data_IF_303324826193
#
_entry.id   IF_303324826193
#
_cell.length_a   1.000
_cell.length_b   1.000
_cell.length_c   1.000
_cell.angle_alpha   90.00
_cell.angle_beta   90.00
_cell.angle_gamma   90.00
#
_symmetry.space_group_name_H-M   'P 1'
#
loop_
_entity.id
_entity.type
_entity.pdbx_description
1 polymer ?
#
# COMPACT_ATOMS: atom_id res chain seq x y z
N UNK A 1 -2.74 1.99 6.66
CA UNK A 1 -2.02 3.21 5.94
C UNK A 1 -2.94 3.74 5.08
N UNK A 2 -2.61 4.79 4.27
CA UNK A 2 -2.93 5.43 3.37
C UNK A 2 -2.34 5.53 1.96
N UNK A 3 -2.52 6.23 1.54
CA UNK A 3 -1.77 6.14 -0.38
C UNK A 3 -0.41 6.70 0.02
N UNK A 4 -0.92 7.92 0.76
CA UNK A 4 0.09 9.08 1.15
C UNK A 4 1.55 8.62 1.71
N UNK A 5 0.50 7.91 3.56
CA UNK A 5 1.57 6.81 3.37
C UNK A 5 2.82 6.18 3.49
N UNK A 6 1.93 5.21 2.44
CA UNK A 6 2.76 3.97 1.68
C UNK A 6 3.36 4.74 0.59
N UNK A 7 3.46 5.72 0.15
CA UNK A 7 4.00 6.49 -1.26
C UNK A 7 5.28 6.97 -0.56
N UNK A 8 4.88 7.57 0.47
CA UNK A 8 6.17 8.12 0.89
C UNK A 8 7.29 7.32 1.48
N UNK A 9 6.92 6.23 2.13
CA UNK A 9 7.26 4.79 3.11
C UNK A 9 8.51 4.46 1.94
N UNK A 10 7.79 3.96 0.57
CA UNK A 10 8.37 3.39 -0.02
C UNK A 10 9.29 4.15 -1.33
N UNK A 11 9.20 5.57 -1.15
CA UNK A 11 9.67 6.73 -1.84
C UNK A 11 9.10 6.42 -3.23
N UNK A 12 7.79 6.18 -3.73
CA UNK A 12 7.38 6.40 -4.80
C UNK A 12 5.89 7.09 -4.83
N UNK A 13 5.81 7.76 -6.36
CA UNK A 13 4.29 8.26 -6.17
C UNK A 13 3.55 7.68 -6.27
N UNK A 14 2.11 7.92 -5.53
CA UNK A 14 0.99 7.84 -5.47
C UNK A 14 0.45 7.19 -6.14
N UNK A 15 0.70 7.77 -7.69
CA UNK A 15 -0.19 6.86 -8.62
C UNK A 15 0.66 5.59 -9.20
N UNK A 16 1.80 5.38 -8.50
CA UNK A 16 2.66 3.88 -8.53
C UNK A 16 1.61 2.81 -7.70
N UNK A 17 1.50 4.01 -6.92
CA UNK A 17 1.00 2.62 -5.15
C UNK A 17 -0.92 2.45 -5.80
N UNK A 18 -1.34 3.37 -6.71
CA UNK A 18 -2.62 3.36 -7.25
C UNK A 18 -2.97 2.35 -8.47
N UNK A 19 -1.40 2.04 -9.05
CA UNK A 19 -1.14 1.44 -10.47
C UNK A 19 -0.80 -0.03 -9.97
N UNK A 20 -0.32 -0.26 -8.58
CA UNK A 20 -0.14 -1.47 -7.68
C UNK A 20 -1.40 -1.87 -7.44
N UNK A 21 -2.29 -1.54 -7.20
CA UNK A 21 -3.57 -1.75 -6.58
C UNK A 21 -4.29 -2.50 -7.73
N UNK A 22 -4.74 -1.82 -8.91
CA UNK A 22 -4.81 -2.12 -10.08
C UNK A 22 -4.44 -3.39 -10.50
N UNK A 23 -3.21 -3.57 -10.41
CA UNK A 23 -2.46 -4.85 -11.11
C UNK A 23 -1.89 -5.72 -10.20
N UNK A 24 -3.05 -5.71 -8.75
CA UNK A 24 -3.03 -6.57 -7.38
C UNK A 24 -1.93 -7.05 -7.12
N UNK A 25 -0.56 -6.22 -7.79
CA UNK A 25 0.94 -6.03 -6.74
C UNK A 25 0.84 -5.77 -5.15
N UNK A 26 -0.08 -4.79 -4.27
CA UNK A 26 -0.62 -4.45 -3.70
C UNK A 26 -1.69 -3.87 -3.37
N UNK A 27 -2.78 -5.20 -2.99
CA UNK A 27 -3.89 -4.47 -2.75
C UNK A 27 -4.76 -3.75 -1.92
N UNK A 28 -5.36 -3.31 -2.48
CA UNK A 28 -5.75 -1.92 -1.73
C UNK A 28 -7.11 -2.46 -1.03
N UNK A 29 -7.21 -2.27 0.46
CA UNK A 29 -9.08 -2.28 1.04
C UNK A 29 -9.79 -0.97 0.86
N UNK A 30 -10.69 -1.35 0.12
CA UNK A 30 -11.94 0.40 0.03
C UNK A 30 -12.41 -0.55 1.52
N UNK A 31 -12.67 1.16 2.27
CA UNK A 31 -13.00 1.30 3.27
C UNK A 31 -14.30 2.02 3.22
N UNK A 32 -14.79 2.38 1.95
CA UNK A 32 -16.30 3.18 1.72
C UNK A 32 -16.81 3.42 0.49
N UNK A 33 -17.63 3.77 0.03
CA UNK A 33 -18.59 4.43 -0.88
C UNK A 33 -17.60 5.22 -1.69
N UNK A 34 -17.04 6.27 -1.20
CA UNK A 34 -16.37 7.21 -2.14
C UNK A 34 -14.84 6.59 -2.75
N UNK A 35 -14.89 5.64 -2.24
CA UNK A 35 -13.49 5.09 -2.86
C UNK A 35 -12.09 5.08 -2.12
N UNK A 36 -12.20 5.40 -1.22
CA UNK A 36 -10.81 5.52 0.13
C UNK A 36 -9.96 3.97 0.42
N UNK A 37 -9.31 4.08 0.18
CA UNK A 37 -8.14 2.57 -0.02
C UNK A 37 -6.97 3.02 1.02
N UNK A 38 -6.77 1.99 1.67
CA UNK A 38 -6.08 1.45 3.03
C UNK A 38 -5.07 0.11 2.51
N UNK A 39 -4.28 0.64 2.79
CA UNK A 39 -3.29 -0.72 2.82
C UNK A 39 -3.01 -1.58 4.29
N UNK A 40 -2.92 -2.53 4.61
CA UNK A 40 -1.96 -3.50 5.41
C UNK A 40 -0.81 -3.30 5.82
N UNK A 41 -0.20 -2.85 7.02
CA UNK A 41 1.31 -2.38 7.27
C UNK A 41 2.00 -3.60 7.19
N UNK A 42 1.50 -4.69 7.37
CA UNK A 42 2.40 -5.58 7.25
C UNK A 42 2.87 -6.20 5.58
N UNK A 43 1.57 -5.67 4.97
CA UNK A 43 2.12 -6.07 3.22
C UNK A 43 3.11 -5.20 2.81
N UNK A 44 2.93 -3.96 3.53
CA UNK A 44 3.86 -2.81 2.90
C UNK A 44 4.68 -3.00 3.47
N UNK A 45 5.26 -3.27 4.60
CA UNK A 45 6.88 -3.30 5.38
C UNK A 45 7.31 -4.78 4.91
N UNK A 46 6.73 -5.64 4.29
CA UNK A 46 7.27 -7.04 3.14
C UNK A 46 7.93 -6.40 2.22
N UNK A 47 7.21 -5.58 1.39
CA UNK A 47 8.11 -4.76 0.25
C UNK A 47 9.64 -4.00 0.38
N UNK A 48 9.68 -3.84 2.00
CA UNK A 48 11.10 -3.07 2.22
C UNK A 48 12.32 -4.50 2.47
N UNK A 49 11.24 -5.49 2.43
CA UNK A 49 12.29 -7.12 3.19
C UNK A 49 12.39 -6.51 4.29
N UNK A 50 11.59 -6.28 5.32
CA UNK A 50 11.29 -6.23 6.53
C UNK A 50 10.48 -7.32 7.23
N UNK A 51 10.90 -8.58 7.11
CA UNK A 51 10.71 -9.53 7.66
C UNK A 51 10.55 -9.60 9.12
N UNK A 52 9.41 -9.85 9.89
CA UNK A 52 9.28 -9.51 10.87
C UNK A 52 9.57 -11.26 11.20
N UNK A 53 10.45 -11.00 12.14
CA UNK A 53 11.21 -12.22 12.69
C UNK A 53 9.89 -12.65 13.63
N UNK A 54 9.62 -13.80 12.99
CA UNK A 54 8.45 -14.75 14.30
C UNK A 54 8.88 -15.05 15.73
#
# INVERSE_FOLDING_TARGET
MTIREVAELLRISPLTIKRWGKKGKLPAIRINTRGDRRYRKEVVLRLLGVEEEK
#
